data_IF_627528209917
#
_entry.id   IF_627528209917
#
_cell.length_a   1.000
_cell.length_b   1.000
_cell.length_c   1.000
_cell.angle_alpha   90.00
_cell.angle_beta   90.00
_cell.angle_gamma   90.00
#
_symmetry.space_group_name_H-M   'P 1'
#
loop_
_entity.id
_entity.type
_entity.pdbx_description
1 polymer ?
#
# COMPACT_ATOMS: atom_id res chain seq x y z
N UNK A 1 5.02 9.81 -24.04
CA UNK A 1 4.57 8.77 -23.24
C UNK A 1 5.64 8.14 -22.15
N UNK A 2 6.46 7.87 -22.48
CA UNK A 2 7.63 7.43 -21.70
C UNK A 2 7.89 8.76 -20.43
N UNK A 3 8.28 10.11 -20.64
CA UNK A 3 8.31 11.05 -20.26
C UNK A 3 7.34 11.07 -18.75
N UNK A 4 6.12 11.27 -19.45
CA UNK A 4 4.96 11.11 -19.01
C UNK A 4 5.23 9.50 -17.58
N UNK A 5 5.61 8.88 -17.94
CA UNK A 5 5.74 7.43 -16.71
C UNK A 5 6.39 7.56 -15.74
N UNK A 6 7.70 8.85 -16.19
CA UNK A 6 8.37 8.78 -15.46
C UNK A 6 7.91 9.66 -14.46
N UNK A 7 7.25 11.01 -14.99
CA UNK A 7 6.73 11.80 -14.23
C UNK A 7 5.92 11.36 -13.47
N UNK A 8 4.85 10.53 -13.70
CA UNK A 8 3.52 9.95 -12.99
C UNK A 8 4.45 9.23 -11.60
N UNK A 9 5.18 8.39 -12.11
CA UNK A 9 6.23 7.54 -11.03
C UNK A 9 6.77 8.00 -10.14
N UNK A 10 7.86 9.12 -10.22
CA UNK A 10 8.32 10.21 -9.14
C UNK A 10 7.11 10.75 -8.74
N UNK A 11 5.86 11.18 -9.18
CA UNK A 11 5.08 11.78 -8.60
C UNK A 11 4.45 10.98 -7.35
N UNK A 12 3.88 9.70 -7.82
CA UNK A 12 3.53 9.03 -6.94
C UNK A 12 3.97 8.31 -6.04
N UNK A 13 5.10 8.15 -6.19
CA UNK A 13 6.47 8.12 -4.89
C UNK A 13 6.48 8.65 -3.73
N UNK A 14 6.60 10.08 -4.33
CA UNK A 14 6.23 11.48 -3.16
C UNK A 14 5.10 11.69 -2.87
N UNK A 15 4.12 11.40 -3.10
CA UNK A 15 2.98 11.53 -2.74
C UNK A 15 2.26 10.10 -1.93
N UNK A 16 2.70 9.29 -2.23
CA UNK A 16 2.88 7.68 -1.21
C UNK A 16 3.60 7.89 0.09
N UNK A 17 4.99 8.65 -0.25
CA UNK A 17 5.59 8.23 1.23
C UNK A 17 4.62 9.70 1.63
N UNK A 18 4.29 10.60 1.38
CA UNK A 18 3.61 11.57 2.41
C UNK A 18 2.41 11.50 2.93
N UNK A 19 1.96 10.54 2.32
CA UNK A 19 0.45 10.36 2.88
C UNK A 19 0.54 9.15 3.81
N UNK A 20 1.80 7.98 3.93
CA UNK A 20 1.86 7.26 4.90
C UNK A 20 2.62 8.04 6.25
N UNK A 21 3.34 8.99 5.69
CA UNK A 21 3.94 10.28 7.07
C UNK A 21 2.86 11.00 7.21
N UNK A 22 2.09 11.36 7.09
CA UNK A 22 0.89 11.97 7.36
C UNK A 22 0.07 11.40 8.29
N UNK A 23 -0.47 10.17 7.65
CA UNK A 23 -1.60 9.25 8.60
C UNK A 23 -0.78 8.66 9.80
N UNK A 24 0.53 8.46 9.89
CA UNK A 24 1.13 8.06 11.10
C UNK A 24 1.37 9.45 11.88
N UNK A 25 2.05 10.70 11.97
CA UNK A 25 1.49 11.75 12.08
C UNK A 25 0.02 11.89 13.11
N UNK A 26 -0.56 11.90 12.28
CA UNK A 26 -2.12 11.86 12.88
C UNK A 26 -2.97 10.77 13.70
N UNK A 27 -2.00 10.02 13.39
CA UNK A 27 -3.13 8.71 13.92
C UNK A 27 -2.57 8.53 15.43
N UNK A 28 -3.34 8.22 16.91
CA UNK A 28 -2.99 8.25 18.14
C UNK A 28 -2.54 6.63 18.35
N UNK A 29 -1.34 6.14 18.94
CA UNK A 29 -0.78 4.98 19.35
C UNK A 29 -1.38 4.10 19.21
N UNK A 30 -3.09 4.14 19.65
CA UNK A 30 -3.44 2.87 19.76
C UNK A 30 -4.59 2.33 18.54
N UNK A 31 -4.68 3.53 17.76
CA UNK A 31 -5.17 3.13 16.45
C UNK A 31 -4.59 3.26 15.18
N UNK A 32 -3.18 3.23 15.12
CA UNK A 32 -2.13 3.48 14.07
C UNK A 32 -2.15 2.37 13.27
N UNK A 33 -1.98 1.34 13.98
CA UNK A 33 -1.99 -0.03 13.57
C UNK A 33 -3.49 0.01 12.01
N UNK A 34 -4.25 0.08 12.61
CA UNK A 34 -5.58 0.26 12.00
C UNK A 34 -5.72 1.15 10.99
N UNK A 35 -5.46 2.45 10.80
CA UNK A 35 -5.14 3.61 9.81
C UNK A 35 -4.24 3.18 8.96
N UNK A 36 -3.05 2.68 9.57
CA UNK A 36 -1.83 2.68 8.43
C UNK A 36 -2.19 1.44 7.82
N UNK A 37 -2.90 0.23 8.16
CA UNK A 37 -3.83 -0.45 7.12
C UNK A 37 -4.72 -0.48 6.47
N UNK A 38 -5.68 0.53 7.11
CA UNK A 38 -6.89 1.35 5.98
C UNK A 38 -6.01 1.41 4.50
N UNK A 39 -5.18 1.97 4.55
CA UNK A 39 -4.28 2.79 3.30
C UNK A 39 -3.90 1.67 2.52
N UNK A 40 -3.61 0.49 2.87
CA UNK A 40 -3.32 -0.99 2.03
C UNK A 40 -4.94 -0.82 1.39
N UNK A 41 -6.14 -0.59 2.11
CA UNK A 41 -7.34 -0.88 1.27
C UNK A 41 -8.10 -0.09 0.50
N UNK A 42 -7.13 1.37 0.53
CA UNK A 42 -7.42 2.56 -0.29
C UNK A 42 -6.68 2.25 -1.70
N UNK A 43 -5.54 1.56 -1.62
CA UNK A 43 -5.36 0.99 -2.81
C UNK A 43 -6.28 -0.13 -3.52
N UNK A 44 -6.36 -0.72 -2.79
CA UNK A 44 -7.17 -2.15 -3.29
C UNK A 44 -8.41 -1.51 -3.96
N UNK A 45 -9.29 -0.72 -3.62
CA UNK A 45 -10.04 0.06 -3.86
C UNK A 45 -10.06 0.69 -5.56
N UNK A 46 -8.81 1.49 -5.50
CA UNK A 46 -8.12 2.35 -6.37
C UNK A 46 -7.64 1.53 -7.76
N UNK A 47 -7.17 -0.16 -7.09
CA UNK A 47 -6.56 -0.78 -8.41
C UNK A 47 -8.53 -1.59 -9.44
N UNK A 48 -9.17 -1.86 -8.03
CA UNK A 48 -10.54 -2.68 -8.65
C UNK A 48 -11.03 -1.30 -9.67
N UNK A 49 -11.31 0.06 -9.26
CA UNK A 49 -11.32 0.75 -9.83
C UNK A 49 -11.22 0.78 -11.20
N UNK A 50 -9.22 1.20 -11.22
CA UNK A 50 -9.20 1.37 -12.22
C UNK A 50 -9.51 -0.55 -13.38
N UNK A 51 -9.40 -1.08 -13.05
CA UNK A 51 -9.86 -2.05 -13.71
C UNK A 51 -11.32 -2.47 -14.18
N UNK A 52 -12.51 -2.02 -13.34
CA UNK A 52 -14.16 -2.02 -13.89
C UNK A 52 -13.84 -0.82 -15.05
N UNK A 53 -13.37 0.23 -14.74
CA UNK A 53 -13.17 1.16 -15.67
C UNK A 53 -12.76 0.81 -16.73
N UNK A 54 -11.26 0.39 -16.62
CA UNK A 54 -10.43 -0.08 -17.48
C UNK A 54 -11.62 -1.57 -18.90
N UNK A 55 -12.50 -1.81 -18.26
CA UNK A 55 -12.89 -3.00 -18.84
C UNK A 55 -13.94 -2.43 -20.20
N UNK A 56 -14.30 -1.52 -19.47
CA UNK A 56 -15.47 -0.32 -20.37
C UNK A 56 -15.04 0.72 -21.06
N UNK A 57 -14.00 0.84 -20.88
CA UNK A 57 -13.21 2.61 -22.10
C UNK A 57 -11.73 2.17 -22.42
N UNK A 58 -11.83 3.30 -23.15
CA UNK A 58 -10.66 2.89 -23.92
C UNK A 58 -9.21 3.78 -23.32
N UNK A 59 -8.01 3.45 -23.27
CA UNK A 59 -6.78 3.91 -22.72
C UNK A 59 -6.80 5.61 -22.51
N UNK A 60 -7.30 6.05 -23.12
CA UNK A 60 -7.22 7.84 -23.12
C UNK A 60 -8.10 7.83 -22.25
N UNK A 61 -9.55 7.65 -22.24
CA UNK A 61 -10.39 7.80 -21.74
C UNK A 61 -9.77 7.51 -20.03
N UNK A 62 -9.73 6.54 -19.88
CA UNK A 62 -9.44 5.43 -18.61
C UNK A 62 -8.14 6.67 -17.82
N UNK A 63 -7.38 7.39 -18.59
CA UNK A 63 -6.22 8.41 -17.74
C UNK A 63 -7.22 9.27 -17.61
N UNK A 64 -8.43 10.31 -18.79
CA UNK A 64 -8.79 11.38 -18.32
C UNK A 64 -9.69 11.30 -16.82
N UNK A 65 -10.28 10.10 -16.43
CA UNK A 65 -11.33 9.02 -15.44
C UNK A 65 -10.68 9.12 -14.55
N UNK A 66 -9.44 8.81 -14.43
CA UNK A 66 -8.19 8.69 -13.12
C UNK A 66 -7.87 9.95 -12.57
N UNK A 67 -8.07 11.13 -13.57
CA UNK A 67 -7.86 12.76 -13.10
C UNK A 67 -8.46 12.87 -12.38
N UNK A 68 -9.84 12.58 -12.35
CA UNK A 68 -11.27 12.64 -11.60
C UNK A 68 -10.90 12.87 -10.04
N UNK A 69 -10.49 11.61 -9.62
CA UNK A 69 -10.71 11.33 -8.23
C UNK A 69 -9.02 11.83 -7.60
N UNK A 70 -7.95 11.98 -8.65
CA UNK A 70 -6.87 12.95 -8.36
C UNK A 70 -7.21 14.23 -7.84
N UNK A 71 -7.79 15.16 -8.46
CA UNK A 71 -8.13 16.43 -8.38
C UNK A 71 -8.36 16.81 -7.23
N UNK A 72 -9.80 16.02 -7.05
CA UNK A 72 -10.69 15.68 -5.98
C UNK A 72 -9.65 15.83 -4.44
N UNK A 73 -8.61 14.51 -4.75
CA UNK A 73 -7.56 14.57 -3.89
C UNK A 73 -7.16 15.70 -3.04
N UNK A 74 -6.74 16.51 -4.55
CA UNK A 74 -5.58 17.55 -3.78
C UNK A 74 -6.33 19.14 -3.55
N UNK A 75 -7.46 19.14 -3.98
CA UNK A 75 -9.00 20.25 -3.61
C UNK A 75 -9.60 19.31 -2.31
N UNK A 76 -9.31 18.44 -1.98
CA UNK A 76 -10.08 17.92 -0.14
C UNK A 76 -8.84 18.59 0.63
N UNK A 77 -7.52 18.20 0.26
CA UNK A 77 -6.03 18.32 0.96
C UNK A 77 -5.63 19.63 1.20
N UNK A 78 -5.82 20.89 0.62
CA UNK A 78 -6.20 22.23 0.84
C UNK A 78 -7.14 22.69 2.14
N UNK A 79 -8.09 22.09 2.31
CA UNK A 79 -9.28 22.14 2.99
C UNK A 79 -8.91 21.33 4.58
N UNK A 80 -7.49 20.57 4.66
CA UNK A 80 -7.38 19.55 5.68
C UNK A 80 -6.58 20.24 6.57
N UNK A 81 -6.61 20.00 7.54
CA UNK A 81 -5.59 20.87 9.08
C UNK A 81 -4.58 19.97 8.73
N UNK A 82 -3.22 20.62 8.68
CA UNK A 82 -1.86 20.58 8.86
C UNK A 82 -1.46 19.19 10.06
N UNK A 83 -0.07 18.72 9.52
CA UNK A 83 0.19 17.76 10.88
C UNK A 83 0.57 18.48 12.23
N UNK A 84 0.14 18.13 12.97
CA UNK A 84 0.68 18.56 14.42
C UNK A 84 1.98 18.19 14.55
N UNK A 85 2.87 17.67 14.27
CA UNK A 85 4.08 17.55 14.13
C UNK A 85 5.36 18.68 13.16
N UNK A 86 4.23 18.79 12.09
CA UNK A 86 5.12 20.16 11.35
C UNK A 86 4.65 21.24 11.90
N UNK A 87 3.64 21.03 12.22
CA UNK A 87 2.92 23.12 13.55
C UNK A 87 4.11 23.15 14.37
N UNK A 88 4.62 22.28 14.90
CA UNK A 88 5.46 22.06 16.38
C UNK A 88 6.28 22.38 15.69
N UNK A 89 7.07 21.77 14.80
CA UNK A 89 8.24 21.97 13.93
C UNK A 89 9.02 23.88 13.41
N UNK A 90 7.49 23.85 13.54
CA UNK A 90 7.16 25.42 12.92
C UNK A 90 7.23 26.60 13.70
N UNK A 91 6.90 26.26 15.35
CA UNK A 91 6.97 26.71 16.53
C UNK A 91 5.42 27.18 15.90
N UNK A 92 4.57 26.79 15.74
CA UNK A 92 3.06 27.01 15.93
C UNK A 92 2.47 26.35 16.88
N UNK A 93 2.80 26.67 17.87
CA UNK A 93 1.77 25.71 19.51
C UNK A 93 0.78 26.12 18.91
N UNK A 94 -0.30 27.07 18.96
CA UNK A 94 -1.21 27.17 19.02
C UNK A 94 -2.11 26.44 17.99
N UNK A 95 -1.65 25.95 16.74
CA UNK A 95 -2.12 25.52 15.63
C UNK A 95 -2.50 24.49 15.82
N UNK A 96 -0.99 23.95 16.04
CA UNK A 96 -0.85 22.21 16.50
C UNK A 96 -1.92 21.88 17.85
N UNK A 97 -2.40 22.61 19.01
CA UNK A 97 -3.25 22.80 19.67
C UNK A 97 -4.80 22.21 19.06
N UNK A 98 -5.23 23.38 18.37
CA UNK A 98 -6.10 23.46 17.62
C UNK A 98 -6.49 22.04 16.84
N UNK A 99 -5.17 21.67 15.70
CA UNK A 99 -5.27 20.58 15.16
C UNK A 99 -5.34 18.67 15.81
N UNK A 100 -4.37 19.35 17.22
CA UNK A 100 -5.01 17.97 18.15
C UNK A 100 -5.79 18.15 18.38
N UNK A 101 -6.62 18.95 18.89
CA UNK A 101 -8.00 18.93 19.28
C UNK A 101 -9.28 18.53 18.24
N UNK A 102 -8.91 18.67 17.14
CA UNK A 102 -9.92 18.29 16.11
C UNK A 102 -9.91 16.37 16.29
N UNK A 103 -8.48 16.34 15.71
CA UNK A 103 -8.20 14.36 15.70
C UNK A 103 -8.25 13.71 16.75
N UNK A 104 -8.28 14.47 18.20
CA UNK A 104 -8.29 13.60 19.49
C UNK A 104 -9.78 13.49 20.32
N UNK A 105 -10.85 14.88 19.90
CA UNK A 105 -11.78 15.46 20.29
C UNK A 105 -11.35 16.36 21.45
N UNK A 106 -12.37 17.17 22.00
CA UNK A 106 -12.53 18.57 22.69
C UNK A 106 -12.19 18.23 23.92
N UNK A 107 -12.33 16.77 24.87
CA UNK A 107 -11.84 16.50 26.05
C UNK A 107 -10.75 16.01 26.22
N UNK A 108 -10.10 15.75 25.42
CA UNK A 108 -8.76 15.06 25.40
C UNK A 108 -7.77 16.11 25.97
N UNK A 109 -7.38 15.79 26.36
CA UNK A 109 -5.79 16.15 27.64
C UNK A 109 -4.36 16.36 26.57
N UNK A 110 -4.93 17.56 25.61
CA UNK A 110 -3.64 17.49 24.09
C UNK A 110 -2.61 18.25 24.75
N UNK A 111 -2.02 18.91 25.72
CA UNK A 111 -0.79 19.19 26.82
C UNK A 111 0.00 18.06 26.81
N UNK A 112 -0.77 17.05 27.14
CA UNK A 112 0.49 15.66 27.50
C UNK A 112 1.31 15.97 26.16
N UNK A 113 0.39 15.00 24.66
CA UNK A 113 1.01 14.67 23.86
C UNK A 113 1.82 15.75 22.87
N UNK A 114 1.34 17.27 22.68
CA UNK A 114 2.39 17.70 22.70
C UNK A 114 3.47 18.37 23.01
N UNK A 115 3.90 17.95 24.86
CA UNK A 115 4.93 18.56 24.98
C UNK A 115 5.86 17.36 24.85
N UNK A 116 5.56 16.31 24.75
CA UNK A 116 6.24 15.13 23.85
C UNK A 116 6.86 15.35 22.43
N UNK A 117 5.91 16.02 21.70
CA UNK A 117 6.27 16.39 20.56
C UNK A 117 7.23 17.33 20.49
N UNK A 118 6.91 18.22 21.57
CA UNK A 118 8.20 19.57 21.41
C UNK A 118 9.37 18.70 21.69
N UNK A 119 9.20 17.81 23.18
CA UNK A 119 10.28 17.27 23.50
C UNK A 119 11.16 16.59 22.20
N UNK A 120 10.56 15.71 21.95
CA UNK A 120 10.92 14.95 20.15
C UNK A 120 11.80 16.08 19.41
N UNK A 121 11.43 17.50 19.27
CA UNK A 121 11.46 18.23 17.90
C UNK A 121 13.00 18.89 18.57
N UNK A 122 12.96 19.02 19.70
CA UNK A 122 13.87 19.35 20.62
C UNK A 122 15.40 18.33 20.45
N UNK A 123 15.10 17.19 20.83
CA UNK A 123 15.94 16.57 20.40
C UNK A 123 16.12 16.28 19.41
N UNK A 124 15.02 16.00 18.24
CA UNK A 124 15.91 16.09 16.65
C UNK A 124 16.65 17.14 16.03
N UNK A 125 16.25 18.16 16.34
CA UNK A 125 16.93 19.56 16.28
C UNK A 125 18.53 19.92 16.92
N UNK A 126 18.90 19.50 18.15
CA UNK A 126 19.63 19.13 18.37
C UNK A 126 20.83 18.22 17.88
N UNK A 127 19.99 16.86 17.18
CA UNK A 127 20.73 16.29 16.19
C UNK A 127 20.77 16.71 15.14
N UNK A 128 22.16 17.01 14.35
CA UNK A 128 22.65 17.06 12.86
C UNK A 128 22.84 15.32 12.94
N UNK A 129 21.78 15.03 11.89
CA UNK A 129 21.87 13.74 11.34
C UNK A 129 23.11 14.02 10.35
N UNK A 130 24.03 13.18 10.99
CA UNK A 130 25.52 12.58 10.32
C UNK A 130 25.13 11.49 9.47
N UNK A 131 25.90 11.36 8.37
CA UNK A 131 26.24 9.60 8.06
C UNK A 131 26.79 8.69 9.04
N UNK A 132 27.66 9.18 9.93
CA UNK A 132 27.99 7.80 10.54
C UNK A 132 27.24 7.62 11.42
N UNK A 133 25.90 8.37 12.10
CA UNK A 133 24.75 7.76 12.91
C UNK A 133 23.85 6.86 12.16
N UNK A 134 24.20 6.51 10.94
CA UNK A 134 23.56 5.16 10.16
C UNK A 134 24.30 3.87 10.85
N UNK A 135 25.56 4.26 11.18
CA UNK A 135 26.12 3.10 11.71
C UNK A 135 25.66 2.59 13.08
N UNK A 136 24.76 3.09 14.18
CA UNK A 136 24.16 3.09 15.08
C UNK A 136 23.40 1.61 15.15
N UNK A 137 23.45 1.11 15.78
CA UNK A 137 22.41 -0.19 16.13
C UNK A 137 21.25 -0.08 16.37
N UNK A 138 20.96 0.77 16.82
CA UNK A 138 19.64 1.34 16.85
C UNK A 138 18.66 1.94 15.42
N UNK A 139 19.61 1.81 14.66
CA UNK A 139 19.07 2.13 13.29
C UNK A 139 19.40 1.62 12.12
N UNK A 140 20.62 1.25 11.98
CA UNK A 140 20.87 -0.05 11.00
C UNK A 140 20.22 -1.15 11.03
N UNK A 141 19.84 -2.48 12.38
CA UNK A 141 19.52 -2.98 12.76
C UNK A 141 17.65 -2.78 11.88
N UNK A 142 16.77 -1.59 12.41
CA UNK A 142 15.81 -1.54 11.64
C UNK A 142 15.75 -1.71 10.14
N UNK A 143 16.13 -0.49 9.80
CA UNK A 143 16.72 -0.20 8.57
C UNK A 143 17.09 -1.42 7.64
N UNK A 144 17.88 -1.94 8.08
CA UNK A 144 18.20 -3.98 6.91
C UNK A 144 17.10 -4.61 7.34
N UNK A 145 16.58 -4.42 8.26
CA UNK A 145 15.36 -5.59 8.22
C UNK A 145 13.93 -5.19 7.46
N UNK A 146 13.73 -3.36 7.52
CA UNK A 146 12.99 -3.00 6.61
C UNK A 146 12.92 -3.10 5.25
N UNK A 147 14.62 -2.76 4.87
CA UNK A 147 15.02 -3.02 3.26
C UNK A 147 14.93 -4.59 2.69
N UNK A 148 14.99 -5.24 3.77
CA UNK A 148 14.91 -6.48 3.25
C UNK A 148 13.70 -7.12 2.98
N UNK A 149 12.92 -6.67 3.88
CA UNK A 149 11.20 -6.84 4.01
C UNK A 149 10.83 -7.02 2.80
N UNK A 150 10.73 -4.85 2.03
CA UNK A 150 10.67 -4.56 0.97
C UNK A 150 11.55 -4.85 -0.33
N UNK A 151 12.57 -5.62 -0.73
CA UNK A 151 13.52 -6.16 -1.29
C UNK A 151 12.70 -7.72 -1.64
N UNK A 152 12.09 -8.79 -0.40
CA UNK A 152 11.75 -9.91 -0.41
C UNK A 152 10.33 -9.63 -1.21
N UNK A 153 9.52 -8.27 -0.67
CA UNK A 153 8.26 -8.33 -1.45
C UNK A 153 7.77 -7.64 -2.76
N UNK A 154 9.00 -7.01 -3.14
CA UNK A 154 8.95 -6.87 -4.48
C UNK A 154 9.26 -8.19 -5.17
N UNK A 155 10.57 -9.33 -5.04
CA UNK A 155 11.11 -10.21 -5.01
C UNK A 155 9.71 -11.53 -5.48
N UNK A 156 8.47 -11.05 -4.70
CA UNK A 156 7.32 -11.87 -4.55
C UNK A 156 6.61 -11.94 -6.06
N UNK A 157 7.00 -11.06 -7.23
CA UNK A 157 6.40 -10.87 -8.48
C UNK A 157 5.25 -10.69 -8.00
N UNK A 158 4.18 -10.02 -7.16
CA UNK A 158 3.45 -9.78 -7.04
C UNK A 158 3.17 -8.50 -8.32
N UNK A 159 3.49 -7.39 -8.25
CA UNK A 159 3.60 -6.06 -9.72
C UNK A 159 3.69 -7.08 -10.93
N UNK A 160 4.75 -7.95 -10.86
CA UNK A 160 4.54 -8.64 -12.46
C UNK A 160 3.05 -9.80 -12.78
N UNK A 161 2.64 -10.10 -11.64
CA UNK A 161 1.40 -10.96 -11.81
C UNK A 161 0.02 -9.94 -11.84
N UNK A 162 -0.06 -8.42 -11.68
CA UNK A 162 -0.71 -7.87 -11.78
C UNK A 162 -0.81 -7.33 -13.36
N UNK A 163 0.23 -6.65 -12.99
CA UNK A 163 0.80 -6.31 -14.73
C UNK A 163 0.60 -7.02 -15.55
N UNK A 164 0.50 -8.21 -15.97
CA UNK A 164 0.31 -9.20 -16.40
C UNK A 164 -0.49 -10.35 -16.63
N UNK A 165 -1.38 -9.89 -15.76
CA UNK A 165 -2.87 -10.85 -15.26
C UNK A 165 -3.59 -10.95 -16.23
N UNK A 166 -3.92 -10.08 -16.98
CA UNK A 166 -4.72 -9.96 -18.93
C UNK A 166 -4.32 -11.21 -19.44
N UNK A 167 -2.78 -10.98 -19.33
CA UNK A 167 -2.36 -12.00 -20.65
C UNK A 167 -2.30 -13.21 -20.28
N UNK A 168 -2.40 -13.61 -18.72
CA UNK A 168 -2.32 -15.00 -18.42
C UNK A 168 -3.51 -15.76 -18.26
N UNK A 169 -4.42 -14.81 -17.80
CA UNK A 169 -5.45 -15.46 -18.07
C UNK A 169 -5.98 -15.75 -19.55
N UNK A 170 -5.58 -15.18 -20.38
CA UNK A 170 -5.76 -15.22 -21.95
C UNK A 170 -5.00 -16.55 -22.37
N UNK A 171 -4.03 -16.48 -22.06
CA UNK A 171 -3.27 -18.13 -22.28
C UNK A 171 -3.54 -19.29 -21.23
N UNK A 172 -4.24 -18.88 -20.70
CA UNK A 172 -4.97 -20.16 -19.44
C UNK A 172 -6.24 -20.77 -20.64
N UNK A 173 -6.77 -19.90 -21.53
CA UNK A 173 -7.69 -20.87 -22.32
C UNK A 173 -9.46 -20.72 -21.71
N UNK A 174 -9.18 -19.84 -20.43
CA UNK A 174 -10.30 -19.14 -20.39
C UNK A 174 -11.24 -18.66 -20.83
N UNK A 175 -12.75 -18.81 -21.20
CA UNK A 175 -13.71 -17.92 -21.68
C UNK A 175 -14.39 -16.72 -21.44
N UNK A 176 -13.83 -16.83 -20.16
CA UNK A 176 -14.02 -15.44 -19.44
C UNK A 176 -13.59 -14.53 -20.28
N UNK A 177 -13.80 -13.25 -20.69
CA UNK A 177 -13.02 -12.08 -21.42
C UNK A 177 -12.04 -12.13 -20.39
N UNK A 178 -11.38 -11.33 -20.39
CA UNK A 178 -10.24 -11.78 -19.51
C UNK A 178 -9.81 -9.85 -18.82
N UNK A 179 -11.02 -9.21 -18.71
CA UNK A 179 -11.65 -8.20 -18.22
C UNK A 179 -11.99 -8.55 -16.76
N UNK A 180 -12.97 -9.79 -17.00
CA UNK A 180 -14.06 -10.09 -16.13
C UNK A 180 -12.73 -11.23 -14.93
N UNK A 181 -11.88 -11.24 -15.60
CA UNK A 181 -10.88 -11.98 -14.16
C UNK A 181 -10.31 -11.31 -13.56
N UNK A 182 -9.76 -10.00 -14.22
CA UNK A 182 -8.99 -9.08 -13.94
C UNK A 182 -9.20 -8.16 -12.61
N UNK A 183 -11.19 -7.59 -12.61
CA UNK A 183 -12.04 -7.61 -11.53
C UNK A 183 -12.02 -8.47 -10.41
N UNK A 184 -11.92 -10.05 -10.80
CA UNK A 184 -12.50 -11.07 -9.89
C UNK A 184 -10.84 -10.97 -8.83
N UNK A 185 -9.98 -10.93 -9.56
CA UNK A 185 -8.73 -10.67 -8.71
C UNK A 185 -8.82 -9.55 -7.77
N UNK A 186 -8.92 -8.17 -8.74
CA UNK A 186 -8.74 -7.01 -7.93
C UNK A 186 -9.98 -6.73 -6.52
N UNK A 187 -10.74 -7.47 -6.93
CA UNK A 187 -12.19 -7.90 -5.74
C UNK A 187 -11.50 -9.16 -5.18
N UNK A 188 -10.76 -10.22 -5.18
CA UNK A 188 -10.19 -10.94 -3.83
C UNK A 188 -9.24 -10.33 -3.17
N UNK A 189 -8.45 -9.50 -4.00
CA UNK A 189 -7.65 -8.41 -3.28
C UNK A 189 -7.73 -7.30 -2.14
N UNK A 190 -9.10 -6.99 -2.53
CA UNK A 190 -9.73 -5.74 -1.80
C UNK A 190 -10.49 -6.54 -0.69
N UNK A 191 -11.16 -8.17 -1.00
CA UNK A 191 -11.60 -8.93 0.33
C UNK A 191 -10.29 -8.99 1.15
N UNK A 192 -9.36 -9.83 0.81
CA UNK A 192 -8.06 -9.79 1.52
C UNK A 192 -7.58 -9.02 1.93
N UNK A 193 -7.43 -7.47 1.64
CA UNK A 193 -6.96 -6.02 2.29
C UNK A 193 -7.89 -5.62 3.44
N UNK A 194 -9.23 -5.86 3.51
CA UNK A 194 -10.21 -5.46 4.00
C UNK A 194 -10.36 -6.69 5.57
N UNK A 195 -10.20 -8.19 5.01
CA UNK A 195 -9.67 -9.04 6.35
C UNK A 195 -8.22 -8.78 7.11
N UNK A 196 -7.45 -8.16 6.10
CA UNK A 196 -5.79 -8.21 6.83
C UNK A 196 -6.19 -7.37 8.09
N UNK A 197 -7.15 -5.83 7.78
CA UNK A 197 -7.24 -5.13 8.78
C UNK A 197 -7.29 -5.29 10.27
N UNK A 198 -8.44 -5.95 10.33
CA UNK A 198 -8.26 -6.72 11.59
C UNK A 198 -7.67 -7.94 12.36
N UNK A 199 -7.19 -8.58 11.11
CA UNK A 199 -6.29 -9.87 11.77
C UNK A 199 -4.85 -8.90 11.95
N UNK A 200 -4.11 -7.75 11.36
CA UNK A 200 -2.50 -7.31 11.82
C UNK A 200 -3.11 -6.78 13.04
N UNK A 201 -4.11 -6.74 13.79
CA UNK A 201 -4.38 -6.15 15.67
C UNK A 201 -4.51 -7.25 16.21
N UNK A 202 -5.19 -8.13 15.57
CA UNK A 202 -5.10 -9.95 16.39
C UNK A 202 -3.88 -10.59 16.16
N UNK A 203 -3.60 -11.39 15.40
CA UNK A 203 -2.73 -11.84 15.15
C UNK A 203 -1.03 -11.32 15.23
N UNK A 204 -0.68 -10.50 14.98
CA UNK A 204 0.55 -9.77 15.26
C UNK A 204 1.18 -9.64 13.92
N UNK A 205 2.06 -8.60 13.84
CA UNK A 205 2.71 -8.44 12.10
C UNK A 205 3.69 -9.13 12.29
N UNK A 206 4.32 -9.91 12.93
CA UNK A 206 5.42 -11.29 12.68
C UNK A 206 4.82 -12.47 12.26
N UNK A 207 3.43 -12.90 12.87
CA UNK A 207 2.60 -14.05 12.69
C UNK A 207 2.15 -13.93 11.09
N UNK A 208 1.44 -12.95 10.48
CA UNK A 208 0.99 -12.57 9.36
C UNK A 208 1.99 -12.67 8.52
N UNK A 209 2.94 -12.58 8.47
CA UNK A 209 4.45 -12.14 7.49
C UNK A 209 4.76 -13.35 7.01
N UNK A 210 4.75 -14.62 8.27
CA UNK A 210 5.29 -15.39 8.34
C UNK A 210 4.81 -16.44 7.36
N UNK A 211 3.16 -16.16 8.14
CA UNK A 211 2.18 -17.29 7.47
C UNK A 211 1.69 -16.79 5.62
N UNK A 212 2.12 -15.55 5.38
CA UNK A 212 1.63 -14.93 4.29
C UNK A 212 2.94 -15.50 3.49
N UNK A 213 3.95 -15.44 3.79
CA UNK A 213 5.20 -16.30 3.18
C UNK A 213 5.25 -17.49 3.01
N UNK A 214 4.78 -18.30 3.74
CA UNK A 214 4.57 -19.87 3.53
C UNK A 214 3.32 -19.93 2.32
N UNK A 215 2.12 -19.31 2.45
CA UNK A 215 1.16 -19.62 1.65
C UNK A 215 1.93 -19.16 0.43
N UNK A 216 2.63 -17.77 -0.09
CA UNK A 216 3.06 -17.19 -1.11
C UNK A 216 3.91 -18.35 -1.46
N UNK A 217 4.79 -18.93 -0.97
CA UNK A 217 5.46 -20.26 -1.84
C UNK A 217 4.88 -21.60 -2.47
N UNK A 218 3.50 -21.89 -1.40
CA UNK A 218 3.11 -23.17 -2.18
C UNK A 218 2.26 -21.78 -3.26
N UNK A 219 1.51 -21.25 -3.56
CA UNK A 219 0.60 -20.80 -4.17
C UNK A 219 1.68 -20.74 -5.90
N UNK A 220 2.92 -19.68 -5.49
CA UNK A 220 3.88 -19.49 -6.48
C UNK A 220 4.47 -21.02 -7.31
N UNK A 221 4.58 -21.60 -6.50
CA UNK A 221 4.93 -23.32 -6.70
C UNK A 221 3.64 -24.32 -7.53
N UNK A 222 2.96 -23.80 -7.33
CA UNK A 222 1.61 -24.34 -7.60
C UNK A 222 1.45 -23.43 -9.24
N UNK A 223 1.34 -22.46 -9.05
CA UNK A 223 1.57 -21.54 -10.47
C UNK A 223 2.41 -22.19 -11.36
N UNK A 224 3.88 -22.01 -11.10
CA UNK A 224 5.14 -22.62 -11.64
C UNK A 224 4.82 -24.11 -12.24
N UNK A 225 4.57 -24.96 -11.22
CA UNK A 225 4.48 -26.88 -12.09
C UNK A 225 3.06 -26.44 -13.02
N UNK A 226 2.08 -25.35 -13.15
CA UNK A 226 1.08 -25.34 -13.76
C UNK A 226 1.51 -25.23 -15.05
N UNK A 227 2.10 -24.11 -15.49
CA UNK A 227 2.97 -23.31 -16.51
C UNK A 227 4.17 -24.60 -17.11
N UNK A 228 4.84 -25.26 -16.42
CA UNK A 228 6.01 -26.26 -16.61
C UNK A 228 5.17 -27.39 -17.17
N UNK A 229 3.88 -27.53 -16.66
CA UNK A 229 2.97 -29.18 -17.04
C UNK A 229 2.49 -28.20 -18.41
N UNK A 230 1.80 -27.40 -18.39
CA UNK A 230 1.32 -26.78 -20.28
C UNK A 230 2.57 -26.90 -21.23
N UNK A 231 3.58 -26.61 -20.86
CA UNK A 231 4.86 -26.66 -21.79
C UNK A 231 5.42 -28.36 -22.28
N UNK A 232 5.13 -28.83 -21.07
CA UNK A 232 5.30 -30.61 -21.72
C UNK A 232 4.11 -30.96 -21.81
N UNK A 233 2.91 -30.65 -21.43
CA UNK A 233 1.88 -31.87 -21.84
C UNK A 233 0.23 -30.84 -22.54
N UNK A 234 0.40 -30.80 -24.10
CA UNK A 234 -0.67 -29.95 -24.04
C UNK A 234 -2.02 -29.34 -24.26
N UNK A 235 -2.81 -30.55 -23.90
CA UNK A 235 -4.44 -30.23 -23.65
C UNK A 235 -4.81 -30.70 -22.58
N UNK A 236 -4.34 -31.65 -21.70
CA UNK A 236 -5.43 -32.49 -20.72
C UNK A 236 -5.28 -31.27 -19.40
N UNK A 237 -3.83 -30.17 -19.51
CA UNK A 237 -3.86 -29.02 -18.55
C UNK A 237 -4.73 -28.33 -18.60
N UNK A 238 -4.92 -27.84 -19.65
CA UNK A 238 -6.48 -26.61 -19.55
C UNK A 238 -7.22 -27.20 -19.40
N UNK A 239 -7.67 -28.25 -20.22
CA UNK A 239 -8.55 -28.91 -19.59
C UNK A 239 -9.46 -29.56 -18.44
N UNK A 240 -8.99 -30.03 -17.43
CA UNK A 240 -8.80 -30.18 -16.27
C UNK A 240 -8.33 -28.96 -14.86
N UNK A 241 -6.83 -28.06 -15.43
CA UNK A 241 -6.79 -27.39 -14.63
C UNK A 241 -6.78 -25.59 -14.83
N UNK A 242 -8.16 -25.38 -15.09
CA UNK A 242 -8.27 -23.79 -16.01
C UNK A 242 -8.27 -22.84 -14.57
N UNK A 243 -8.73 -23.68 -13.63
CA UNK A 243 -9.48 -22.49 -12.33
C UNK A 243 -8.04 -22.83 -11.14
N UNK A 244 -7.09 -23.24 -11.59
CA UNK A 244 -5.78 -23.63 -10.23
C UNK A 244 -5.14 -22.06 -10.46
N UNK A 245 -4.65 -21.77 -11.52
CA UNK A 245 -3.91 -20.06 -12.01
C UNK A 245 -5.20 -19.15 -11.33
N UNK A 246 -6.33 -19.50 -10.88
CA UNK A 246 -7.71 -18.33 -10.45
C UNK A 246 -7.64 -18.63 -8.98
N UNK A 247 -7.21 -19.86 -8.22
CA UNK A 247 -7.12 -20.25 -6.85
C UNK A 247 -5.88 -19.92 -5.90
N UNK A 248 -4.70 -19.94 -6.78
CA UNK A 248 -3.39 -20.14 -6.55
C UNK A 248 -2.78 -18.55 -6.22
#
# INVERSE_FOLDING_TARGET
LFAGRLLTGVFVGIITSAVHTYIAEIASSDIRGTIGSSTNVMFSIGILYSYIIGSVTTWDQLSLICLVPSMLFSVLMFFNYESPTYLVAKGKVDQAIETLQHFRGSNYNVLGELSALEGAHQEASQRKLSAADLKRPAVYKPLIIVSALMILQQFSGVNALIFNLVTIFKSAGNEMSAYGSSVMVAAVQLVASLVSVPLVDLAGRKFLLIFSGILMFFCQGCIGLYFYLLESSAEWTIQYLWWLPLTS
#
